data_IF_778186381690
#
_entry.id   IF_778186381690
#
_cell.length_a   1.000
_cell.length_b   1.000
_cell.length_c   1.000
_cell.angle_alpha   90.00
_cell.angle_beta   90.00
_cell.angle_gamma   90.00
#
_symmetry.space_group_name_H-M   'P 1'
#
loop_
_entity.id
_entity.type
_entity.pdbx_description
1 polymer ?
#
# COMPACT_ATOMS: atom_id res chain seq x y z
N UNK A 1 31.85 68.20 36.54
CA UNK A 1 31.01 68.88 35.51
C UNK A 1 30.98 67.88 34.69
N UNK A 2 29.39 67.02 34.05
CA UNK A 2 28.98 68.01 33.30
C UNK A 2 29.51 68.20 31.74
N UNK A 3 29.28 67.78 30.86
CA UNK A 3 27.93 66.98 29.78
C UNK A 3 28.33 66.34 28.78
N UNK A 4 27.19 65.45 28.24
CA UNK A 4 25.87 65.36 28.32
C UNK A 4 25.62 63.66 28.13
N UNK A 5 24.14 62.98 27.99
CA UNK A 5 23.84 62.24 26.94
C UNK A 5 24.19 62.62 25.41
N UNK A 6 24.54 61.19 24.58
CA UNK A 6 23.55 60.85 23.85
C UNK A 6 22.90 59.58 23.61
N UNK A 7 21.97 58.46 23.72
CA UNK A 7 21.85 57.36 23.15
C UNK A 7 20.71 57.91 21.38
N UNK A 8 22.05 57.42 20.85
CA UNK A 8 21.58 57.21 19.36
C UNK A 8 20.44 56.36 18.94
N UNK A 9 18.95 56.98 19.13
CA UNK A 9 17.81 56.32 18.17
C UNK A 9 17.78 56.09 16.89
N UNK A 10 18.52 55.12 16.82
CA UNK A 10 18.50 54.55 15.21
C UNK A 10 17.18 54.29 15.55
N UNK A 11 15.96 54.26 14.14
CA UNK A 11 14.52 54.08 14.40
C UNK A 11 14.89 52.52 14.18
N UNK A 12 14.15 51.85 14.91
CA UNK A 12 13.67 50.22 14.39
C UNK A 12 12.71 50.49 13.62
N UNK A 13 13.63 49.88 11.98
CA UNK A 13 12.66 49.96 11.13
C UNK A 13 11.96 48.46 10.99
N UNK A 14 10.48 49.05 11.32
CA UNK A 14 9.05 48.05 11.55
C UNK A 14 9.15 47.78 10.02
N UNK A 15 9.60 46.94 9.60
CA UNK A 15 9.14 45.52 8.49
C UNK A 15 7.80 45.45 8.86
N UNK A 16 6.88 46.15 8.49
CA UNK A 16 5.55 45.66 8.62
C UNK A 16 5.41 44.65 7.63
N UNK A 17 5.48 43.31 8.60
CA UNK A 17 4.47 41.91 8.00
C UNK A 17 2.92 42.37 7.41
N UNK A 18 2.99 42.71 5.86
CA UNK A 18 1.38 42.62 5.64
C UNK A 18 1.30 41.05 5.46
N UNK A 19 0.69 40.52 6.33
CA UNK A 19 -0.85 39.79 6.63
C UNK A 19 -1.37 39.47 5.83
N UNK A 20 -0.84 39.09 5.11
CA UNK A 20 -2.22 39.23 3.32
C UNK A 20 -3.05 38.21 4.45
N UNK A 21 -4.40 38.59 5.26
CA UNK A 21 -5.49 37.42 5.24
C UNK A 21 -6.01 37.15 4.05
N UNK A 22 -5.76 35.89 3.83
CA UNK A 22 -6.62 35.37 2.82
C UNK A 22 -8.14 35.65 2.84
N UNK A 23 -8.52 35.23 2.64
CA UNK A 23 -9.94 35.89 2.74
C UNK A 23 -10.50 33.96 2.18
N UNK A 24 -10.55 33.62 3.33
CA UNK A 24 -11.19 31.88 3.15
C UNK A 24 -12.57 32.46 1.68
N UNK A 25 -12.72 32.58 0.64
CA UNK A 25 -13.84 32.25 -0.32
C UNK A 25 -14.13 31.25 0.24
N UNK A 26 -15.58 30.61 0.85
CA UNK A 26 -16.07 29.14 0.89
C UNK A 26 -16.15 28.65 -0.25
N UNK A 27 -15.38 27.74 -0.24
CA UNK A 27 -14.96 26.69 -1.08
C UNK A 27 -16.89 26.27 -0.87
N UNK A 28 -17.39 25.98 -1.81
CA UNK A 28 -18.41 24.90 -1.46
C UNK A 28 -18.00 23.55 -1.02
N UNK A 29 -18.09 23.05 -0.26
CA UNK A 29 -17.95 21.96 0.23
C UNK A 29 -18.75 20.83 -1.09
N UNK A 30 -17.94 19.85 -1.41
CA UNK A 30 -18.53 19.03 -2.66
C UNK A 30 -19.87 18.13 -1.98
N UNK A 31 -21.11 18.01 -2.64
CA UNK A 31 -21.97 17.65 -2.32
C UNK A 31 -22.24 16.31 -2.04
N UNK A 32 -21.11 15.93 -0.58
CA UNK A 32 -21.34 14.35 0.21
C UNK A 32 -22.38 14.90 1.31
N UNK A 33 -23.30 15.14 1.05
CA UNK A 33 -24.53 15.70 2.15
C UNK A 33 -25.89 15.09 1.80
N UNK A 34 -26.08 13.90 1.16
CA UNK A 34 -27.12 13.22 1.22
C UNK A 34 -27.10 11.69 1.75
N UNK A 35 -26.95 11.87 3.04
CA UNK A 35 -27.23 10.55 3.75
C UNK A 35 -27.86 9.57 2.79
N UNK A 36 -27.21 8.33 2.31
CA UNK A 36 -28.34 7.28 1.67
C UNK A 36 -28.96 6.92 2.54
N UNK A 37 -30.58 6.08 1.76
CA UNK A 37 -31.41 5.61 2.75
C UNK A 37 -30.58 4.68 3.64
N UNK A 38 -31.08 4.35 4.72
CA UNK A 38 -30.88 3.64 5.88
C UNK A 38 -30.87 1.83 5.54
N UNK A 39 -29.60 2.18 4.83
CA UNK A 39 -30.34 0.17 4.46
C UNK A 39 -29.55 -0.89 5.86
N UNK A 40 -29.84 -1.53 6.35
CA UNK A 40 -29.89 -2.02 7.79
C UNK A 40 -28.41 -2.54 7.99
N UNK A 41 -27.83 -1.39 8.62
CA UNK A 41 -26.70 -1.56 8.74
C UNK A 41 -26.29 -2.53 10.46
N UNK A 42 -26.00 -3.67 9.86
CA UNK A 42 -25.01 -4.51 10.20
C UNK A 42 -23.61 -4.26 9.95
N UNK A 43 -22.86 -4.43 10.45
CA UNK A 43 -21.61 -4.51 10.28
C UNK A 43 -21.02 -5.64 10.28
N UNK A 44 -21.43 -6.52 9.07
CA UNK A 44 -20.99 -7.92 9.14
C UNK A 44 -19.61 -8.47 9.18
N UNK A 45 -19.28 -8.99 10.18
CA UNK A 45 -18.11 -9.30 10.85
C UNK A 45 -18.01 -8.95 12.24
N UNK A 46 -18.87 -8.07 12.99
CA UNK A 46 -18.89 -7.45 14.12
C UNK A 46 -20.50 -7.82 15.08
N UNK A 47 -21.14 -7.95 13.94
CA UNK A 47 -22.38 -8.62 14.45
C UNK A 47 -22.85 -10.11 13.94
N UNK A 48 -21.39 -10.48 13.86
CA UNK A 48 -21.50 -11.98 13.69
C UNK A 48 -21.45 -12.91 14.77
N UNK A 49 -21.69 -14.54 14.36
CA UNK A 49 -21.42 -15.23 15.46
C UNK A 49 -19.70 -15.18 16.22
N UNK A 50 -19.45 -15.62 17.75
CA UNK A 50 -18.26 -15.50 18.27
C UNK A 50 -17.18 -16.02 17.53
N UNK A 51 -17.36 -17.96 16.42
CA UNK A 51 -17.03 -18.28 15.53
C UNK A 51 -16.20 -17.40 14.13
N UNK A 52 -16.93 -16.62 13.69
CA UNK A 52 -16.59 -15.32 12.67
C UNK A 52 -15.44 -14.76 13.04
N UNK A 53 -15.75 -13.89 14.81
CA UNK A 53 -14.88 -13.40 15.19
C UNK A 53 -13.72 -13.86 15.33
N UNK A 54 -13.87 -15.43 16.10
CA UNK A 54 -12.23 -16.00 15.99
C UNK A 54 -11.32 -16.31 14.66
N UNK A 55 -12.08 -16.64 13.83
CA UNK A 55 -11.81 -16.57 12.31
C UNK A 55 -11.19 -15.63 11.68
N UNK A 56 -12.09 -14.53 12.14
CA UNK A 56 -11.05 -13.01 11.75
C UNK A 56 -10.02 -12.72 12.33
N UNK A 57 -10.08 -12.94 13.40
CA UNK A 57 -8.49 -12.55 14.48
C UNK A 57 -7.54 -14.05 14.33
N UNK A 58 -7.59 -15.05 13.56
CA UNK A 58 -6.95 -16.51 12.49
C UNK A 58 -6.83 -15.73 11.44
N UNK A 59 -7.63 -14.87 10.80
CA UNK A 59 -7.02 -14.48 9.30
C UNK A 59 -6.14 -13.38 9.25
N UNK A 60 -6.23 -12.60 10.48
CA UNK A 60 -5.90 -10.98 10.45
C UNK A 60 -4.17 -11.35 10.58
N UNK A 61 -4.51 -12.72 11.76
CA UNK A 61 -2.98 -13.34 12.26
C UNK A 61 -2.19 -13.52 10.79
N UNK A 62 -2.82 -14.80 10.18
CA UNK A 62 -1.85 -15.59 8.99
C UNK A 62 -1.49 -14.22 7.80
N UNK A 63 -2.57 -13.25 7.70
CA UNK A 63 -1.62 -12.65 6.69
C UNK A 63 -0.91 -11.24 6.91
N UNK A 64 -1.10 -11.14 8.43
CA UNK A 64 0.49 -10.67 9.31
C UNK A 64 1.79 -11.48 9.12
N UNK A 65 1.69 -12.74 9.29
CA UNK A 65 2.35 -13.66 9.77
C UNK A 65 3.31 -14.00 8.41
N UNK A 66 2.45 -13.92 7.26
CA UNK A 66 2.85 -14.31 5.70
C UNK A 66 3.81 -13.02 5.17
N UNK A 67 3.54 -12.10 5.54
CA UNK A 67 3.92 -10.73 5.19
C UNK A 67 5.43 -10.65 5.91
N UNK A 68 5.17 -10.69 7.20
CA UNK A 68 6.37 -10.87 8.25
C UNK A 68 7.71 -11.90 7.69
N UNK A 69 7.10 -13.20 7.48
CA UNK A 69 7.49 -13.84 7.47
C UNK A 69 8.46 -13.93 5.69
N UNK A 70 8.02 -13.14 4.77
CA UNK A 70 8.50 -12.84 3.75
C UNK A 70 9.48 -12.04 3.79
N UNK A 71 9.48 -11.27 4.57
CA UNK A 71 10.84 -9.67 4.38
C UNK A 71 11.69 -10.00 5.79
N UNK A 72 11.50 -11.10 6.66
CA UNK A 72 12.38 -11.28 6.98
C UNK A 72 13.24 -12.96 6.85
N UNK A 73 12.77 -13.42 5.62
CA UNK A 73 13.47 -14.28 4.96
C UNK A 73 12.85 -15.97 5.49
N UNK A 74 11.98 -15.60 6.26
CA UNK A 74 11.45 -17.17 6.97
C UNK A 74 10.34 -17.94 5.92
N UNK A 75 11.03 -18.30 4.50
CA UNK A 75 10.66 -19.39 3.36
C UNK A 75 9.34 -19.78 4.11
N UNK A 76 10.10 -21.14 5.14
CA UNK A 76 9.19 -22.33 5.60
C UNK A 76 7.75 -21.77 5.89
N UNK A 77 7.92 -21.34 6.65
CA UNK A 77 6.71 -19.79 7.55
C UNK A 77 5.68 -19.25 6.32
N UNK A 78 6.35 -18.86 5.19
CA UNK A 78 5.69 -17.98 4.44
C UNK A 78 5.31 -18.93 3.63
N UNK A 79 5.64 -20.02 2.59
CA UNK A 79 5.34 -21.40 2.23
C UNK A 79 3.88 -22.14 3.11
N UNK A 80 3.96 -22.04 4.44
CA UNK A 80 2.51 -22.88 5.05
C UNK A 80 1.71 -21.83 4.84
N UNK A 81 1.92 -20.72 4.98
CA UNK A 81 0.80 -19.54 4.75
C UNK A 81 -0.16 -19.87 3.77
N UNK A 82 0.39 -20.27 2.74
CA UNK A 82 -0.58 -20.56 1.17
C UNK A 82 -1.08 -22.11 0.80
N UNK A 83 -2.44 -21.81 0.43
CA UNK A 83 -3.34 -22.77 -0.19
C UNK A 83 -2.54 -23.66 -1.18
N UNK A 84 -2.25 -24.65 -1.34
CA UNK A 84 -1.60 -25.37 -2.81
C UNK A 84 -2.02 -25.22 -4.10
N UNK A 85 -3.51 -24.21 -4.05
CA UNK A 85 -4.23 -24.19 -5.37
C UNK A 85 -4.42 -22.64 -5.25
N UNK A 86 -3.47 -21.57 -4.60
CA UNK A 86 -3.37 -20.40 -4.69
C UNK A 86 -2.50 -19.34 -5.81
N UNK A 87 -3.01 -18.20 -5.61
CA UNK A 87 -2.69 -17.53 -7.39
C UNK A 87 -2.59 -16.03 -6.77
N UNK A 88 -1.18 -15.84 -6.67
CA UNK A 88 -0.64 -14.21 -6.41
C UNK A 88 -0.44 -13.37 -8.07
N UNK A 89 -1.28 -12.30 -8.34
CA UNK A 89 -1.10 -11.45 -9.00
C UNK A 89 -0.56 -10.03 -8.69
N UNK A 90 0.82 -9.38 -8.86
CA UNK A 90 1.18 -8.63 -8.36
C UNK A 90 2.24 -7.80 -9.59
N UNK A 91 2.35 -6.67 -8.86
CA UNK A 91 3.35 -5.51 -9.89
C UNK A 91 4.58 -6.43 -10.49
N UNK A 92 5.03 -7.49 -9.47
CA UNK A 92 6.48 -8.09 -10.20
C UNK A 92 6.16 -9.82 -10.27
N UNK A 93 5.13 -10.33 -10.11
CA UNK A 93 4.73 -11.42 -10.41
C UNK A 93 3.26 -12.01 -10.40
N UNK A 94 2.91 -13.18 -11.42
CA UNK A 94 1.50 -13.27 -11.50
C UNK A 94 2.03 -15.15 -11.47
N UNK A 95 1.47 -15.65 -10.78
CA UNK A 95 1.78 -17.04 -10.90
C UNK A 95 0.82 -17.67 -9.30
N UNK A 96 1.59 -19.22 -9.72
CA UNK A 96 0.77 -20.06 -7.93
C UNK A 96 1.85 -18.96 -6.47
N UNK A 97 1.21 -19.58 -5.49
CA UNK A 97 1.82 -18.98 -4.23
C UNK A 97 3.25 -20.13 -3.88
N UNK A 98 3.75 -21.10 -4.81
CA UNK A 98 5.01 -21.30 -4.22
C UNK A 98 5.86 -21.29 -5.12
N UNK A 99 5.81 -20.82 -6.39
CA UNK A 99 6.32 -19.38 -7.26
C UNK A 99 6.53 -18.65 -6.71
N UNK A 100 5.13 -17.64 -6.23
CA UNK A 100 5.60 -16.85 -5.51
C UNK A 100 7.10 -16.53 -4.16
N UNK A 101 6.73 -17.79 -3.25
CA UNK A 101 7.70 -18.00 -2.17
C UNK A 101 9.12 -18.07 -2.89
N UNK A 102 8.94 -18.97 -3.88
CA UNK A 102 10.90 -19.35 -4.76
C UNK A 102 10.75 -17.89 -5.25
N UNK A 103 10.24 -17.39 -6.03
CA UNK A 103 10.83 -15.65 -6.34
C UNK A 103 10.99 -14.63 -5.01
N UNK A 104 10.27 -14.66 -4.40
CA UNK A 104 10.77 -13.84 -3.18
C UNK A 104 11.96 -13.83 -2.94
N UNK A 105 11.91 -15.52 -2.41
CA UNK A 105 13.67 -15.78 -2.26
C UNK A 105 14.60 -15.81 -2.66
N UNK A 106 14.42 -15.78 -4.66
CA UNK A 106 15.66 -15.46 -5.38
C UNK A 106 15.58 -14.02 -5.61
N UNK A 107 14.89 -13.07 -5.08
CA UNK A 107 14.70 -11.66 -5.23
C UNK A 107 15.54 -10.73 -3.56
N UNK A 108 15.59 -11.96 -2.57
CA UNK A 108 16.02 -11.58 -1.41
C UNK A 108 17.19 -11.75 -1.36
N UNK A 109 18.02 -12.85 -2.40
CA UNK A 109 18.91 -13.24 -2.60
C UNK A 109 19.90 -12.75 -3.77
N UNK A 110 18.73 -11.78 -4.40
CA UNK A 110 20.00 -10.49 -5.17
C UNK A 110 20.28 -9.66 -4.38
N UNK A 111 20.22 -9.51 -2.99
CA UNK A 111 20.27 -8.07 -2.28
C UNK A 111 19.48 -7.27 -2.32
N UNK A 112 18.00 -7.87 -2.97
CA UNK A 112 16.86 -6.48 -2.76
C UNK A 112 16.31 -6.61 -1.41
N UNK A 113 16.22 -5.53 -0.44
CA UNK A 113 15.44 -5.31 0.49
C UNK A 113 14.00 -5.11 0.47
N UNK A 114 12.63 -5.57 0.90
CA UNK A 114 11.56 -5.26 0.62
C UNK A 114 10.99 -5.31 2.52
N UNK A 115 10.00 -4.52 2.66
CA UNK A 115 9.57 -4.22 4.08
C UNK A 115 8.20 -3.88 3.72
N UNK A 116 7.29 -4.57 4.68
CA UNK A 116 5.69 -4.03 4.45
C UNK A 116 5.36 -3.53 5.88
N UNK A 117 4.85 -1.97 5.62
CA UNK A 117 4.68 -1.53 7.34
C UNK A 117 2.98 -1.47 6.89
N UNK A 118 2.39 -2.53 7.40
CA UNK A 118 0.86 -3.57 7.78
C UNK A 118 0.28 -2.47 8.64
N UNK A 119 -1.13 -1.82 8.30
CA UNK A 119 -2.15 -1.18 9.00
C UNK A 119 -3.24 -2.38 9.44
N UNK A 120 -4.12 -1.85 10.46
CA UNK A 120 -5.16 -3.41 10.68
C UNK A 120 -5.82 -3.79 9.86
N UNK A 121 -5.80 -5.04 10.05
CA UNK A 121 -6.26 -5.93 8.80
C UNK A 121 -8.19 -5.74 9.15
N UNK A 122 -8.84 -5.55 7.80
CA UNK A 122 -10.47 -6.10 8.00
C UNK A 122 -10.70 -6.86 7.03
N UNK A 123 -11.56 -7.88 8.11
CA UNK A 123 -11.67 -9.32 7.30
C UNK A 123 -13.73 -9.10 7.16
N UNK A 124 -13.82 -10.41 5.79
CA UNK A 124 -15.00 -10.33 5.64
C UNK A 124 -15.60 -12.22 5.54
N UNK A 125 -15.89 -12.80 6.39
CA UNK A 125 -15.82 -14.39 6.62
C UNK A 125 -17.22 -14.55 6.02
N UNK A 126 -17.26 -15.71 5.36
CA UNK A 126 -18.79 -16.92 4.71
C UNK A 126 -17.92 -17.86 5.04
N UNK A 127 -18.70 -18.91 5.64
CA UNK A 127 -18.28 -20.37 5.71
C UNK A 127 -17.48 -21.08 5.36
N UNK A 128 -16.48 -21.55 4.14
CA UNK A 128 -15.23 -21.92 4.45
C UNK A 128 -14.15 -20.68 4.28
N UNK A 129 -14.76 -19.63 3.21
CA UNK A 129 -13.80 -18.54 2.40
C UNK A 129 -13.92 -17.12 3.05
N UNK A 130 -12.55 -16.41 2.87
CA UNK A 130 -12.90 -15.60 3.45
C UNK A 130 -12.36 -13.95 2.79
N UNK A 131 -12.72 -12.75 2.59
CA UNK A 131 -12.00 -11.69 2.06
C UNK A 131 -10.85 -10.92 3.52
N UNK A 132 -9.84 -10.69 2.66
CA UNK A 132 -9.12 -9.82 4.00
C UNK A 132 -8.85 -8.69 3.26
N UNK A 133 -7.91 -8.03 3.78
CA UNK A 133 -7.98 -6.41 3.39
C UNK A 133 -7.20 -5.74 4.07
N UNK A 134 -5.61 -5.17 3.87
CA UNK A 134 -4.88 -4.46 4.92
C UNK A 134 -4.27 -3.36 3.73
N UNK A 135 -4.30 -1.82 4.61
CA UNK A 135 -3.42 -1.00 3.61
C UNK A 135 -2.01 -0.99 4.08
N UNK A 136 -1.16 -0.61 3.20
CA UNK A 136 0.03 -1.34 3.22
C UNK A 136 1.05 0.37 2.84
N UNK A 137 2.30 0.47 3.59
CA UNK A 137 3.29 0.83 2.75
C UNK A 137 4.19 -0.18 2.42
N UNK A 138 4.36 -0.18 1.15
CA UNK A 138 5.60 -1.42 0.95
C UNK A 138 7.27 -0.11 0.17
N UNK A 139 8.12 -0.55 1.53
CA UNK A 139 9.35 0.08 1.05
C UNK A 139 10.03 -1.03 0.41
N UNK A 140 10.33 -0.62 -0.85
CA UNK A 140 12.09 -1.39 -1.45
C UNK A 140 13.03 -0.81 -1.58
N UNK A 141 14.41 -1.40 -0.97
CA UNK A 141 15.56 -0.76 -1.49
C UNK A 141 16.11 -1.09 -2.50
N UNK A 142 16.40 0.06 -3.62
CA UNK A 142 17.25 -0.36 -4.91
C UNK A 142 18.12 0.29 -5.19
N UNK A 143 19.04 -0.04 -5.85
CA UNK A 143 20.02 1.24 -6.62
C UNK A 143 19.49 1.46 -8.11
N UNK A 144 19.34 2.88 -8.30
CA UNK A 144 18.65 3.45 -9.71
C UNK A 144 20.37 4.37 -10.05
N UNK A 145 20.57 3.65 -11.09
CA UNK A 145 21.87 4.44 -11.52
C UNK A 145 22.84 5.04 -10.98
N UNK A 146 23.58 3.60 -10.15
CA UNK A 146 24.34 3.56 -8.85
C UNK A 146 24.15 4.74 -7.26
N UNK A 147 22.76 4.73 -7.11
CA UNK A 147 22.47 5.55 -6.31
C UNK A 147 21.20 4.74 -5.57
N UNK A 148 21.71 4.60 -3.82
CA UNK A 148 20.30 3.55 -3.00
C UNK A 148 19.27 4.30 -3.01
N UNK A 149 18.27 3.97 -3.44
CA UNK A 149 16.80 4.69 -3.29
C UNK A 149 16.00 3.65 -2.48
N UNK A 150 15.04 4.38 -2.00
CA UNK A 150 13.68 3.79 -1.51
C UNK A 150 12.31 4.21 -2.04
N UNK A 151 12.12 3.23 -2.71
CA UNK A 151 10.80 3.22 -3.36
C UNK A 151 9.96 3.05 -2.19
N UNK A 152 8.45 3.57 -1.87
CA UNK A 152 7.45 3.20 -0.95
C UNK A 152 6.45 3.88 -2.12
N UNK A 153 6.04 2.14 -2.06
CA UNK A 153 4.20 2.30 -2.33
C UNK A 153 3.37 2.37 -1.44
N UNK A 154 2.35 3.17 -1.50
CA UNK A 154 1.22 3.03 -1.12
C UNK A 154 0.52 2.31 -1.01
N UNK A 155 -0.27 1.04 -1.11
CA UNK A 155 -1.60 0.45 -1.60
C UNK A 155 -2.25 -0.32 -0.58
N UNK A 156 -3.72 -1.09 -0.96
CA UNK A 156 -4.03 -1.89 0.27
C UNK A 156 -3.70 -3.19 -0.28
N UNK A 157 -3.36 -4.15 0.17
CA UNK A 157 -2.92 -5.83 -0.05
C UNK A 157 -4.25 -6.49 0.48
N UNK A 158 -4.54 -7.11 -0.66
CA UNK A 158 -6.05 -7.98 -0.55
C UNK A 158 -6.08 -9.51 -0.70
N UNK A 159 -6.28 -10.35 0.22
CA UNK A 159 -6.19 -11.49 0.22
C UNK A 159 -7.22 -12.55 0.02
N UNK A 160 -7.51 -13.58 -1.21
CA UNK A 160 -8.24 -14.62 -0.90
C UNK A 160 -7.72 -15.72 0.22
N UNK A 161 -9.04 -16.17 1.20
CA UNK A 161 -8.28 -16.73 2.47
C UNK A 161 -9.23 -18.10 2.57
N UNK A 162 -9.25 -19.25 2.10
CA UNK A 162 -10.13 -20.24 2.12
C UNK A 162 -9.39 -21.82 3.22
N UNK A 163 -10.35 -22.16 3.55
CA UNK A 163 -9.77 -23.22 5.13
C UNK A 163 -10.19 -24.48 3.65
N UNK A 164 -8.84 -25.00 4.37
CA UNK A 164 -8.39 -26.67 3.70
C UNK A 164 -8.23 -26.98 5.26
N UNK A 165 -8.70 -28.50 5.69
CA UNK A 165 -8.59 -29.13 6.82
C UNK A 165 -8.32 -28.26 8.02
N UNK A 166 -9.46 -27.52 8.37
CA UNK A 166 -9.92 -26.31 9.90
C UNK A 166 -9.25 -25.70 9.66
N UNK A 167 -7.77 -25.07 8.98
CA UNK A 167 -6.33 -24.43 8.91
C UNK A 167 -7.36 -23.04 7.54
N UNK A 168 -7.14 -22.36 8.03
CA UNK A 168 -7.20 -20.85 7.18
C UNK A 168 -5.38 -20.94 6.06
N UNK A 169 -5.92 -20.81 5.56
CA UNK A 169 -4.29 -20.70 3.67
C UNK A 169 -4.84 -19.40 2.83
N UNK A 170 -4.27 -19.01 2.87
CA UNK A 170 -3.67 -17.93 1.57
C UNK A 170 -4.57 -18.51 0.12
N UNK A 171 -5.56 -18.34 -0.47
CA UNK A 171 -6.39 -18.83 -1.63
C UNK A 171 -5.86 -17.92 -2.91
N UNK A 172 -5.48 -16.29 -2.29
CA UNK A 172 -4.76 -15.69 -3.13
C UNK A 172 -4.43 -14.01 -2.67
N UNK A 173 -3.36 -13.25 -3.73
CA UNK A 173 -3.21 -12.12 -3.28
C UNK A 173 -3.10 -11.13 -4.70
N UNK A 174 -3.53 -10.30 -4.62
CA UNK A 174 -3.78 -9.03 -5.14
C UNK A 174 -3.74 -7.45 -4.11
N UNK A 175 -3.60 -6.62 -5.15
CA UNK A 175 -3.13 -5.54 -4.79
C UNK A 175 -4.00 -3.97 -5.22
N UNK A 176 -4.51 -3.09 -4.69
CA UNK A 176 -5.11 -1.95 -5.43
C UNK A 176 -3.90 -1.10 -5.28
N UNK A 177 -3.39 -0.40 -5.99
CA UNK A 177 -1.97 0.54 -6.32
C UNK A 177 -3.03 1.94 -5.42
N UNK A 178 -2.16 2.80 -5.03
CA UNK A 178 -2.91 4.03 -4.74
C UNK A 178 -2.06 5.22 -5.13
N UNK A 179 -0.50 5.25 -4.51
CA UNK A 179 0.26 6.20 -4.98
C UNK A 179 1.69 5.86 -4.55
N UNK A 180 3.16 6.14 -5.29
CA UNK A 180 4.18 5.94 -4.96
C UNK A 180 4.91 7.32 -4.48
N UNK A 181 6.27 6.92 -4.11
CA UNK A 181 7.49 7.93 -3.87
C UNK A 181 8.52 7.33 -4.51
N UNK A 182 9.56 8.10 -4.71
CA UNK A 182 10.88 7.46 -4.66
C UNK A 182 11.67 8.81 -3.61
N UNK A 183 12.37 8.28 -3.28
CA UNK A 183 13.33 8.73 -2.13
C UNK A 183 14.96 8.27 -2.38
N UNK A 184 16.04 9.28 -2.37
CA UNK A 184 17.28 8.96 -1.95
C UNK A 184 17.71 8.52 -0.69
N UNK A 185 18.47 7.57 -0.53
CA UNK A 185 18.80 6.97 0.88
C UNK A 185 20.32 7.65 1.18
N UNK A 186 20.66 8.72 0.27
CA UNK A 186 21.56 9.60 0.64
C UNK A 186 20.81 10.91 0.24
N UNK A 187 20.45 11.96 0.96
CA UNK A 187 20.42 13.19 0.52
C UNK A 187 20.91 14.17 -0.15
N UNK A 188 22.14 14.08 0.18
CA UNK A 188 23.73 15.06 -1.03
C UNK A 188 23.57 13.84 -2.60
N UNK A 189 23.07 12.58 -2.58
CA UNK A 189 23.01 12.20 -4.10
C UNK A 189 21.21 11.51 -4.15
N UNK A 190 20.86 12.50 -5.13
CA UNK A 190 19.64 12.38 -5.50
C UNK A 190 19.91 11.96 -7.19
N UNK A 191 18.94 10.47 -7.74
CA UNK A 191 19.28 10.38 -8.87
C UNK A 191 18.78 10.95 -10.33
N UNK A 192 19.76 11.18 -11.10
CA UNK A 192 19.00 11.82 -12.61
C UNK A 192 17.32 11.33 -12.91
N UNK A 193 16.28 11.49 -13.18
CA UNK A 193 15.00 10.83 -13.11
C UNK A 193 14.84 11.41 -15.00
N UNK A 194 14.12 10.29 -15.57
CA UNK A 194 14.12 10.60 -17.04
C UNK A 194 12.51 10.91 -17.05
N UNK A 195 12.52 12.16 -16.71
CA UNK A 195 10.78 13.05 -16.72
C UNK A 195 9.70 11.98 -18.19
N UNK A 196 10.61 12.20 -19.22
CA UNK A 196 9.41 11.47 -20.63
C UNK A 196 8.97 9.78 -20.16
N UNK A 197 10.18 9.40 -19.74
CA UNK A 197 9.90 8.13 -19.02
C UNK A 197 8.82 7.91 -17.70
N UNK A 198 9.19 8.34 -17.09
CA UNK A 198 8.09 8.73 -15.91
C UNK A 198 6.71 8.81 -16.12
N UNK A 199 6.55 9.43 -17.13
CA UNK A 199 5.04 10.44 -17.38
C UNK A 199 4.73 9.11 -18.62
N UNK A 200 5.39 8.18 -18.96
CA UNK A 200 4.68 7.25 -19.66
C UNK A 200 3.65 6.46 -18.52
N UNK A 201 3.81 5.84 -17.40
CA UNK A 201 3.64 5.07 -15.97
C UNK A 201 2.68 5.65 -15.19
N UNK A 202 0.92 5.41 -14.88
CA UNK A 202 0.41 5.17 -14.21
C UNK A 202 0.53 5.76 -12.84
N UNK A 203 0.04 6.70 -12.63
CA UNK A 203 0.41 7.83 -11.44
C UNK A 203 0.13 6.56 -10.31
N UNK A 204 -0.66 6.05 -10.27
CA UNK A 204 -0.93 5.19 -8.56
C UNK A 204 0.24 4.15 -8.10
N UNK A 205 1.18 3.73 -8.89
CA UNK A 205 2.31 2.97 -9.25
C UNK A 205 3.60 3.22 -10.19
N UNK A 206 4.03 4.89 -10.10
CA UNK A 206 4.71 5.06 -10.99
C UNK A 206 6.22 5.21 -11.13
N UNK A 207 6.52 5.37 -9.85
CA UNK A 207 7.88 5.20 -9.71
C UNK A 207 8.71 2.93 -9.50
N UNK A 208 7.42 2.81 -8.69
CA UNK A 208 7.57 1.18 -8.91
C UNK A 208 7.42 0.54 -10.45
N UNK A 209 7.16 1.47 -11.32
CA UNK A 209 7.34 0.98 -12.68
C UNK A 209 8.53 1.44 -13.00
N UNK A 210 9.13 2.65 -12.65
CA UNK A 210 10.06 2.98 -13.24
C UNK A 210 12.01 1.92 -12.77
N UNK A 211 11.42 1.51 -11.42
CA UNK A 211 12.38 0.75 -10.72
C UNK A 211 11.84 -1.10 -11.43
N UNK A 212 10.82 -1.36 -11.77
CA UNK A 212 10.67 -2.50 -12.47
C UNK A 212 11.68 -2.31 -13.58
N UNK A 213 11.48 -0.90 -14.59
CA UNK A 213 11.97 -0.97 -15.77
C UNK A 213 13.38 -1.28 -15.74
N UNK A 214 13.84 -1.24 -14.61
CA UNK A 214 15.41 -1.06 -14.33
C UNK A 214 16.05 -2.83 -13.67
N UNK A 215 15.19 -3.67 -13.95
CA UNK A 215 15.39 -5.17 -13.49
C UNK A 215 14.77 -6.28 -14.57
N UNK A 216 14.52 -7.79 -14.44
CA UNK A 216 14.05 -8.58 -14.74
C UNK A 216 12.48 -8.35 -15.26
N UNK A 217 12.14 -7.80 -14.23
CA UNK A 217 10.40 -7.89 -14.21
C UNK A 217 9.98 -6.55 -14.95
N UNK A 218 9.53 -7.05 -15.80
CA UNK A 218 8.46 -5.64 -17.16
C UNK A 218 7.45 -4.68 -16.36
N UNK A 219 7.14 -3.68 -16.22
CA UNK A 219 6.25 -2.80 -16.02
C UNK A 219 5.04 -3.55 -16.73
N UNK A 220 3.76 -3.29 -15.73
CA UNK A 220 2.32 -3.43 -16.20
C UNK A 220 1.19 -2.57 -15.94
N UNK A 221 0.25 -2.57 -17.29
CA UNK A 221 -0.18 -1.29 -17.00
C UNK A 221 -1.89 -1.78 -17.02
N UNK A 222 -1.81 -3.29 -16.54
CA UNK A 222 -3.16 -3.80 -16.33
C UNK A 222 -3.69 -3.67 -15.04
N UNK A 223 -2.83 -3.70 -13.87
CA UNK A 223 -3.06 -3.38 -11.98
C UNK A 223 -3.89 -2.44 -11.90
N UNK A 224 -4.89 -2.96 -10.49
CA UNK A 224 -6.01 -2.34 -9.91
C UNK A 224 -5.15 -0.81 -9.70
N UNK A 225 -5.68 -0.05 -9.92
CA UNK A 225 -5.15 1.46 -9.10
C UNK A 225 -6.17 2.60 -9.32
N UNK A 226 -6.22 3.93 -8.74
CA UNK A 226 -6.97 4.32 -8.18
C UNK A 226 -7.14 5.44 -9.65
N UNK A 227 -5.86 5.22 -10.29
CA UNK A 227 -6.10 6.34 -11.59
C UNK A 227 -6.67 5.37 -12.38
N UNK A 228 -6.90 4.51 -12.12
CA UNK A 228 -8.30 3.45 -13.44
C UNK A 228 -9.48 2.65 -12.27
N UNK A 229 -10.63 3.22 -12.20
CA UNK A 229 -11.46 3.09 -11.33
C UNK A 229 -11.99 2.08 -11.89
N UNK A 230 -12.12 1.33 -13.14
CA UNK A 230 -12.68 0.30 -13.77
C UNK A 230 -11.90 -1.17 -13.84
N UNK A 231 -10.58 -1.08 -13.47
CA UNK A 231 -10.21 -1.49 -12.84
C UNK A 231 -9.90 -2.86 -11.32
N UNK A 232 -10.44 -1.81 -10.25
CA UNK A 232 -10.45 -1.41 -9.21
C UNK A 232 -11.93 -2.41 -8.64
N UNK A 233 -12.81 -2.14 -9.90
CA UNK A 233 -14.25 -2.40 -9.35
C UNK A 233 -14.25 -3.78 -9.93
N UNK A 234 -13.33 -4.09 -11.27
CA UNK A 234 -13.67 -5.57 -12.09
C UNK A 234 -12.80 -6.43 -10.87
N UNK A 235 -11.78 -6.20 -9.85
CA UNK A 235 -11.30 -6.88 -8.95
C UNK A 235 -12.36 -6.89 -7.48
N UNK A 236 -13.06 -5.77 -7.20
CA UNK A 236 -13.41 -5.71 -6.04
C UNK A 236 -14.91 -6.72 -6.27
N UNK A 237 -15.60 -6.59 -7.75
CA UNK A 237 -16.55 -7.57 -7.93
C UNK A 237 -16.34 -8.73 -8.54
N UNK A 238 -14.96 -9.28 -8.90
CA UNK A 238 -14.12 -10.19 -8.96
C UNK A 238 -14.23 -11.11 -7.55
N UNK A 239 -13.25 -10.61 -6.19
CA UNK A 239 -13.40 -10.73 -5.30
C UNK A 239 -15.07 -11.25 -4.75
N UNK A 240 -16.08 -10.20 -4.55
CA UNK A 240 -17.11 -10.26 -3.62
C UNK A 240 -17.50 -11.84 -4.23
N UNK A 241 -18.02 -11.79 -6.05
CA UNK A 241 -18.39 -13.35 -6.48
C UNK A 241 -17.19 -14.45 -5.76
N UNK A 242 -16.54 -14.37 -5.72
CA UNK A 242 -15.81 -15.37 -5.64
C UNK A 242 -15.92 -15.89 -3.79
N UNK A 243 -16.50 -14.78 -2.84
CA UNK A 243 -16.89 -15.20 -1.71
C UNK A 243 -18.22 -15.75 -1.53
N UNK A 244 -18.66 -15.56 -2.05
CA UNK A 244 -20.36 -15.72 -2.06
C UNK A 244 -20.71 -17.12 -2.98
N UNK A 245 -19.27 -17.84 -3.20
CA UNK A 245 -19.10 -19.61 -3.62
C UNK A 245 -18.80 -20.45 -2.54
N UNK A 246 -18.56 -19.46 -1.04
CA UNK A 246 -17.94 -20.37 0.43
C UNK A 246 -18.55 -21.31 0.80
#
# INVERSE_FOLDING_TARGET
MSRDHLIDQTPSARRDFLIAAATIGAVAAPAYAQEPPRDTNTLRGLDGADADILDSLRIADLVQRERTARDAGQWEEMAASYHPQSMVDVSWYHGDGAGFVAASRRNAASGRISLHQLGPTVTKVAGTRALAETPCQLLSFVPVDGIDVCMIGTVRLLWRVQKLDRRWLIAGLRMIYIRDLLLSCDPNRVPSINAAELDSYRRSYRFLSYVLARSPNRPRDDLPGIDRPELVEALRTGEKRWLEQA
#
